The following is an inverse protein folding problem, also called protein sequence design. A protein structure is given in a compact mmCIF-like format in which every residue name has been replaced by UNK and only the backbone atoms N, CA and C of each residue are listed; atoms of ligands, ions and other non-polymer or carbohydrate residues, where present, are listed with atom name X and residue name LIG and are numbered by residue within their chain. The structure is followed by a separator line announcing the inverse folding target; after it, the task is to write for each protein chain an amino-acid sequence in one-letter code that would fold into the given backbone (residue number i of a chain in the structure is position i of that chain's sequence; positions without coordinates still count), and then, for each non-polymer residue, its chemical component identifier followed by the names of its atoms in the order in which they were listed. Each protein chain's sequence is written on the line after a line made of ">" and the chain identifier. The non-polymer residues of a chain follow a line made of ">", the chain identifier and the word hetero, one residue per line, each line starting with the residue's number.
data_IF_647933782934
#
_entry.id   IF_647933782934
#
_cell.length_a   1.000
_cell.length_b   1.000
_cell.length_c   1.000
_cell.angle_alpha   90.00
_cell.angle_beta   90.00
_cell.angle_gamma   90.00
#
_symmetry.space_group_name_H-M   'P 1'
#
loop_
_entity.id
_entity.type
_entity.pdbx_description
1 polymer ?
#
# COMPACT_ATOMS: atom_id res chain seq x y z
N UNK A 1 14.27 -7.97 6.24
CA UNK A 1 13.47 -6.99 5.90
C UNK A 1 12.67 -6.31 7.07
N UNK A 2 12.09 -5.11 6.96
CA UNK A 2 11.58 -4.35 7.76
C UNK A 2 10.57 -3.12 7.63
N UNK A 3 9.90 -2.64 8.63
CA UNK A 3 8.60 -2.10 8.39
C UNK A 3 8.69 -1.11 7.98
N UNK A 4 8.37 -0.35 6.28
CA UNK A 4 8.29 0.66 5.51
C UNK A 4 7.33 1.94 5.59
N UNK A 5 6.20 1.15 5.93
CA UNK A 5 5.19 2.48 6.40
C UNK A 5 3.87 1.51 6.91
N UNK A 6 3.15 2.24 8.15
CA UNK A 6 1.56 2.01 8.48
C UNK A 6 1.27 3.63 7.89
N UNK A 7 -0.06 2.89 7.78
CA UNK A 7 -0.94 3.61 7.55
C UNK A 7 -2.37 3.51 7.31
N UNK A 8 -3.52 3.92 7.29
CA UNK A 8 -5.06 3.76 6.95
C UNK A 8 -5.25 4.21 5.49
N UNK A 9 -5.59 3.03 4.97
CA UNK A 9 -5.63 3.56 3.61
C UNK A 9 -7.69 3.15 3.36
N UNK A 10 -7.97 3.98 2.82
CA UNK A 10 -9.36 3.45 2.15
C UNK A 10 -9.17 2.19 0.83
N UNK A 11 -10.08 0.83 1.02
CA UNK A 11 -9.77 0.31 0.30
C UNK A 11 -11.03 0.35 -0.72
N UNK A 12 -11.10 0.19 -2.18
CA UNK A 12 -12.29 -0.38 -2.99
C UNK A 12 -11.85 -1.43 -3.60
N UNK A 13 -12.99 -2.50 -3.75
CA UNK A 13 -13.39 -3.44 -4.40
C UNK A 13 -13.42 -2.78 -5.74
N UNK A 14 -12.73 -3.47 -6.85
CA UNK A 14 -12.75 -3.78 -8.51
C UNK A 14 -12.71 -4.94 -8.74
N UNK A 15 -14.08 -4.83 -9.90
CA UNK A 15 -14.81 -5.93 -10.26
C UNK A 15 -13.73 -7.27 -10.63
N UNK A 16 -14.01 -7.75 -10.46
CA UNK A 16 -13.36 -9.10 -10.47
C UNK A 16 -12.29 -9.37 -9.67
N UNK A 17 -12.52 -9.12 -8.36
CA UNK A 17 -11.41 -9.60 -7.03
C UNK A 17 -10.52 -8.89 -6.91
N UNK A 18 -10.28 -7.67 -7.81
CA UNK A 18 -9.45 -6.67 -7.69
C UNK A 18 -9.60 -5.90 -6.43
N UNK A 19 -8.88 -5.44 -5.60
CA UNK A 19 -8.79 -4.61 -4.33
C UNK A 19 -7.46 -3.17 -4.67
N UNK A 20 -8.32 -2.13 -4.95
CA UNK A 20 -7.28 -0.45 -4.87
C UNK A 20 -7.09 -0.26 -3.80
N UNK A 21 -5.95 -0.24 -2.90
CA UNK A 21 -5.28 0.48 -2.17
C UNK A 21 -5.19 2.15 -2.24
N UNK A 22 -5.65 3.03 -1.77
CA UNK A 22 -5.33 4.19 -1.78
C UNK A 22 -4.42 5.18 -0.97
N UNK A 23 -3.49 5.16 -1.38
CA UNK A 23 -2.28 5.56 -0.67
C UNK A 23 -2.31 6.75 -0.32
N UNK A 24 -1.89 7.26 1.27
CA UNK A 24 -2.05 8.41 1.51
C UNK A 24 -0.96 9.63 0.88
N UNK A 25 -0.96 10.64 0.29
CA UNK A 25 -0.41 11.42 -0.14
C UNK A 25 1.30 11.81 0.43
N UNK A 26 1.42 11.77 1.45
CA UNK A 26 2.49 12.42 2.38
C UNK A 26 3.59 10.55 2.34
N UNK A 27 2.81 9.41 2.02
CA UNK A 27 3.81 8.07 1.90
C UNK A 27 4.18 7.98 0.20
N UNK A 28 3.54 8.46 -0.81
CA UNK A 28 3.18 8.27 -2.08
C UNK A 28 4.94 8.42 -2.46
N UNK A 29 5.74 9.49 -2.17
CA UNK A 29 6.90 10.03 -2.42
C UNK A 29 8.15 8.69 -2.12
N UNK A 30 8.22 8.27 -0.79
CA UNK A 30 8.21 6.91 0.10
C UNK A 30 8.81 5.66 -0.78
N UNK A 31 7.35 5.52 -1.13
CA UNK A 31 6.79 4.18 -1.60
C UNK A 31 7.46 3.93 -3.43
N UNK A 32 7.04 5.10 -4.14
CA UNK A 32 7.80 5.88 -5.51
C UNK A 32 9.38 5.26 -5.46
N UNK A 33 10.31 5.44 -4.29
CA UNK A 33 11.19 5.48 -4.48
C UNK A 33 11.72 3.62 -4.48
N UNK A 34 10.99 2.75 -3.45
CA UNK A 34 11.12 1.42 -3.37
C UNK A 34 10.80 1.13 -4.68
N UNK A 35 9.54 1.42 -5.13
CA UNK A 35 9.45 0.85 -6.83
C UNK A 35 10.65 1.36 -8.42
N UNK A 36 11.31 2.94 -7.92
CA UNK A 36 12.40 3.30 -8.96
C UNK A 36 13.26 1.89 -8.41
N UNK A 37 13.84 1.80 -7.42
CA UNK A 37 14.44 0.45 -7.08
C UNK A 37 14.49 -0.96 -7.11
N UNK A 38 13.32 -1.37 -7.87
CA UNK A 38 12.44 -2.53 -8.00
C UNK A 38 12.52 -3.44 -6.40
N UNK A 39 12.56 -2.82 -5.65
CA UNK A 39 11.86 -3.51 -4.57
C UNK A 39 10.76 -4.03 -4.59
N UNK A 40 10.49 -5.45 -4.16
CA UNK A 40 9.27 -6.04 -3.39
C UNK A 40 8.84 -5.75 -2.59
N UNK A 41 7.52 -5.61 -1.95
CA UNK A 41 6.86 -4.50 -1.21
C UNK A 41 5.41 -5.98 -0.26
N UNK A 42 5.61 -6.28 0.55
CA UNK A 42 4.84 -7.13 1.44
C UNK A 42 3.78 -6.26 2.02
N UNK A 43 2.65 -5.97 1.56
CA UNK A 43 1.77 -5.47 1.81
C UNK A 43 0.34 -6.57 3.37
N UNK A 44 0.53 -6.11 4.47
CA UNK A 44 -0.34 -6.37 5.09
C UNK A 44 -1.63 -5.89 5.93
N UNK A 45 -2.88 -6.14 5.15
CA UNK A 45 -4.01 -5.23 5.56
C UNK A 45 -4.68 -6.13 6.67
N UNK A 46 -5.02 -4.75 7.44
CA UNK A 46 -5.58 -5.56 8.50
C UNK A 46 -7.27 -4.70 8.95
N UNK A 47 -8.14 -4.83 9.03
CA UNK A 47 -9.42 -4.66 9.38
C UNK A 47 -9.91 -4.84 10.61
N UNK A 48 -10.35 -3.62 11.01
CA UNK A 48 -10.61 -3.35 12.59
C UNK A 48 -12.10 -3.80 12.31
N UNK A 49 -12.85 -4.62 13.06
CA UNK A 49 -14.13 -5.14 13.43
C UNK A 49 -15.44 -3.56 13.87
#
# INVERSE_FOLDING_TARGET
>A
MGLVAVFRARLSSHGGGRLIIYIPKELQPKLREYYEKGVELDVHIYAED
#
